data_IF_320515529282
#
_entry.id   IF_320515529282
#
_cell.length_a   1.000
_cell.length_b   1.000
_cell.length_c   1.000
_cell.angle_alpha   90.00
_cell.angle_beta   90.00
_cell.angle_gamma   90.00
#
_symmetry.space_group_name_H-M   'P 1'
#
loop_
_entity.id
_entity.type
_entity.pdbx_description
1 polymer ?
#
# COMPACT_ATOMS: atom_id res chain seq x y z
N UNK A 1 -10.50 29.38 25.81
CA UNK A 1 -10.75 27.97 24.76
C UNK A 1 -9.81 27.75 23.67
N UNK A 2 -9.16 27.36 23.68
CA UNK A 2 -7.73 26.70 22.87
C UNK A 2 -8.69 25.68 22.09
N UNK A 3 -8.95 26.44 20.30
CA UNK A 3 -8.94 24.77 19.97
C UNK A 3 -8.39 23.74 19.45
N UNK A 4 -8.23 22.85 19.50
CA UNK A 4 -7.31 21.63 19.51
C UNK A 4 -7.23 21.59 18.26
N UNK A 5 -5.53 21.52 17.71
CA UNK A 5 -5.40 21.46 16.66
C UNK A 5 -5.33 20.31 16.23
N UNK A 6 -6.77 20.06 15.62
CA UNK A 6 -7.67 18.71 15.08
C UNK A 6 -6.94 18.63 13.77
N UNK A 7 -5.94 17.68 13.78
CA UNK A 7 -5.73 16.93 12.84
C UNK A 7 -5.07 17.22 11.10
N UNK A 8 -4.57 18.01 10.99
CA UNK A 8 -3.63 18.14 9.70
C UNK A 8 -3.17 17.08 9.27
N UNK A 9 -2.34 16.09 9.88
CA UNK A 9 -1.39 15.24 10.25
C UNK A 9 -2.75 14.05 9.40
N UNK A 10 -3.37 13.76 10.19
CA UNK A 10 -4.91 12.44 9.91
C UNK A 10 -5.59 12.32 8.96
N UNK A 11 -5.66 14.03 8.69
CA UNK A 11 -6.49 13.84 6.74
C UNK A 11 -5.47 13.44 6.23
N UNK A 12 -4.37 14.22 6.32
CA UNK A 12 -3.02 13.88 4.32
C UNK A 12 -2.66 12.27 4.79
N UNK A 13 -3.17 11.70 6.15
CA UNK A 13 -2.35 10.06 5.67
C UNK A 13 -3.54 9.22 5.53
N UNK A 14 -5.28 9.75 5.54
CA UNK A 14 -6.23 9.17 4.92
C UNK A 14 -6.18 9.08 3.40
N UNK A 15 -5.79 10.74 3.08
CA UNK A 15 -5.46 10.85 1.24
C UNK A 15 -4.87 10.08 1.00
N UNK A 16 -3.50 9.94 1.78
CA UNK A 16 -2.59 9.14 0.80
C UNK A 16 -3.12 7.53 0.80
N UNK A 17 -3.93 7.15 1.97
CA UNK A 17 -4.45 5.81 1.66
C UNK A 17 -5.73 5.64 0.84
N UNK A 18 -5.88 6.38 1.04
CA UNK A 18 -7.02 6.32 -0.36
C UNK A 18 -6.44 6.35 -1.81
N UNK A 19 -5.49 7.63 -2.07
CA UNK A 19 -4.86 7.41 -3.14
C UNK A 19 -4.06 5.89 -3.79
N UNK A 20 -3.44 5.33 -2.56
CA UNK A 20 -2.69 4.14 -2.82
C UNK A 20 -3.94 3.16 -3.10
N UNK A 21 -4.75 3.03 -2.46
CA UNK A 21 -5.56 1.53 -2.64
C UNK A 21 -6.32 1.94 -3.78
N UNK A 22 -6.42 3.52 -4.82
CA UNK A 22 -6.58 3.19 -5.80
C UNK A 22 -5.99 2.71 -6.91
N UNK A 23 -4.44 2.81 -6.58
CA UNK A 23 -3.34 2.69 -7.37
C UNK A 23 -3.36 1.40 -7.35
N UNK A 24 -3.51 0.86 -6.26
CA UNK A 24 -3.75 -1.06 -6.20
C UNK A 24 -4.66 -1.32 -7.14
N UNK A 25 -5.90 -0.83 -7.11
CA UNK A 25 -7.09 -1.35 -7.84
C UNK A 25 -7.00 -0.66 -9.76
N UNK A 26 -6.20 -0.12 -9.62
CA UNK A 26 -5.67 0.17 -10.94
C UNK A 26 -4.72 -0.60 -11.42
N UNK A 27 -4.04 -1.61 -10.56
CA UNK A 27 -2.69 -2.31 -10.93
C UNK A 27 -3.42 -4.23 -10.58
N UNK A 28 -4.78 -4.39 -10.45
CA UNK A 28 -5.21 -5.45 -10.33
C UNK A 28 -5.84 -5.46 -11.60
N UNK A 29 -4.90 -6.19 -12.45
CA UNK A 29 -5.25 -6.25 -14.25
C UNK A 29 -5.86 -7.28 -14.41
N UNK A 30 -6.23 -8.53 -13.55
CA UNK A 30 -6.87 -9.66 -13.86
C UNK A 30 -7.92 -9.72 -13.50
N UNK A 31 -8.51 -8.44 -12.34
CA UNK A 31 -9.75 -8.25 -12.01
C UNK A 31 -10.03 -9.46 -11.11
N UNK A 32 -9.20 -9.65 -10.63
CA UNK A 32 -9.51 -11.19 -9.30
C UNK A 32 -10.03 -10.03 -8.15
N UNK A 33 -9.72 -8.87 -8.18
CA UNK A 33 -9.92 -8.71 -6.67
C UNK A 33 -8.65 -8.46 -5.74
N UNK A 34 -7.27 -9.28 -5.94
CA UNK A 34 -6.82 -9.54 -5.57
C UNK A 34 -5.25 -9.00 -6.36
N UNK A 35 -4.02 -8.73 -5.57
CA UNK A 35 -2.93 -8.37 -6.20
C UNK A 35 -1.82 -9.55 -5.85
N UNK A 36 -1.37 -10.32 -6.84
CA UNK A 36 -0.63 -11.19 -7.24
C UNK A 36 1.21 -10.52 -6.87
N UNK A 37 2.15 -10.60 -6.45
CA UNK A 37 3.32 -10.68 -6.26
C UNK A 37 3.99 -9.38 -7.93
N UNK A 38 3.67 -10.02 -8.39
CA UNK A 38 3.64 -8.76 -10.34
C UNK A 38 3.09 -7.46 -9.90
N UNK A 39 1.60 -7.71 -9.82
CA UNK A 39 0.93 -6.47 -9.76
C UNK A 39 1.44 -5.90 -8.90
N UNK A 40 1.74 -6.37 -7.71
CA UNK A 40 2.35 -5.09 -6.10
C UNK A 40 3.83 -4.83 -6.50
N UNK A 41 4.27 -5.03 -7.62
CA UNK A 41 5.52 -5.04 -8.18
C UNK A 41 5.60 -3.76 -8.67
N UNK A 42 4.76 -4.08 -10.21
CA UNK A 42 4.28 -2.96 -10.67
C UNK A 42 3.80 -1.51 -9.65
N UNK A 43 3.03 -2.09 -9.03
CA UNK A 43 2.44 -0.83 -8.16
C UNK A 43 3.47 0.18 -7.70
N UNK A 44 4.63 -0.55 -6.74
CA UNK A 44 5.71 -0.27 -6.35
C UNK A 44 6.18 0.79 -7.28
N UNK A 45 6.68 0.31 -8.48
CA UNK A 45 7.27 0.59 -9.63
C UNK A 45 6.72 2.04 -9.68
N UNK A 46 5.65 2.28 -10.13
CA UNK A 46 4.65 3.45 -10.51
C UNK A 46 4.55 4.07 -9.03
N UNK A 47 5.41 4.31 -8.08
CA UNK A 47 5.68 4.70 -6.90
C UNK A 47 7.21 5.45 -6.87
N UNK A 48 7.88 5.14 -8.32
CA UNK A 48 9.40 5.13 -7.70
C UNK A 48 10.11 4.66 -6.86
N UNK A 49 9.54 3.53 -6.50
CA UNK A 49 10.17 2.76 -5.64
C UNK A 49 11.72 2.27 -5.67
N UNK A 50 12.72 2.20 -4.89
CA UNK A 50 14.14 1.55 -5.36
C UNK A 50 13.64 0.31 -4.97
N UNK A 51 14.28 -0.62 -6.13
CA UNK A 51 14.07 -2.09 -5.54
C UNK A 51 12.30 -2.54 -5.49
N UNK A 52 11.30 -2.19 -6.20
CA UNK A 52 10.00 -2.34 -6.43
C UNK A 52 9.63 -4.55 -6.02
N UNK A 53 10.64 -5.42 -6.65
CA UNK A 53 10.04 -6.78 -6.25
C UNK A 53 10.25 -6.89 -4.85
N UNK A 54 11.82 -6.16 -4.18
CA UNK A 54 11.90 -6.46 -2.97
C UNK A 54 11.14 -5.94 -1.95
N UNK A 55 10.08 -4.56 -2.39
CA UNK A 55 9.22 -4.10 -1.84
C UNK A 55 8.00 -4.77 -1.50
N UNK A 56 7.71 -5.66 -3.09
CA UNK A 56 6.06 -6.16 -3.28
C UNK A 56 6.23 -6.80 -2.51
N UNK A 57 7.54 -8.03 -2.24
CA UNK A 57 7.39 -9.05 -1.23
C UNK A 57 7.53 -9.30 -0.02
N UNK A 58 8.14 -7.96 0.39
CA UNK A 58 8.63 -7.58 1.67
C UNK A 58 6.85 -7.15 2.28
N UNK A 59 6.62 -6.58 1.39
CA UNK A 59 4.51 -6.27 1.51
C UNK A 59 3.45 -7.19 1.68
N UNK A 60 4.32 -8.19 0.60
CA UNK A 60 3.39 -9.51 0.57
C UNK A 60 3.41 -10.26 1.95
N UNK A 61 4.51 -10.27 2.23
CA UNK A 61 5.06 -11.46 3.20
C UNK A 61 4.65 -10.87 5.08
N UNK A 62 4.46 -9.39 4.87
CA UNK A 62 3.83 -8.60 6.09
C UNK A 62 2.17 -8.46 6.35
N UNK A 63 1.98 -8.47 4.59
CA UNK A 63 0.21 -8.32 4.82
C UNK A 63 -0.63 -9.45 4.91
N UNK A 64 0.01 -10.69 3.78
CA UNK A 64 -0.61 -12.04 3.80
C UNK A 64 -0.70 -12.67 5.18
N UNK A 65 -1.88 -12.87 5.34
CA UNK A 65 -2.43 -12.90 6.85
C UNK A 65 -2.89 -14.61 6.36
N UNK A 66 -3.37 -15.03 5.07
CA UNK A 66 -3.99 -15.98 4.70
C UNK A 66 -3.08 -17.19 4.32
N UNK A 67 -1.76 -16.87 3.74
CA UNK A 67 -0.66 -17.77 3.03
C UNK A 67 -0.97 -18.08 1.52
N UNK A 68 -2.08 -17.26 0.97
CA UNK A 68 -2.25 -17.78 -0.44
C UNK A 68 -1.31 -16.73 -1.71
N UNK A 69 -0.46 -15.90 -0.91
CA UNK A 69 0.42 -15.17 -1.75
C UNK A 69 -0.30 -14.59 -2.28
N UNK A 70 -1.14 -13.56 -2.55
CA UNK A 70 -1.94 -12.80 -2.76
C UNK A 70 -2.23 -11.21 -1.59
N UNK A 71 -2.68 -10.30 -2.15
CA UNK A 71 -3.58 -9.53 -1.47
C UNK A 71 -4.25 -9.23 -1.70
N UNK A 72 -5.24 -9.43 -0.59
CA UNK A 72 -6.96 -9.53 -0.71
C UNK A 72 -7.01 -8.42 -0.57
N UNK A 73 -8.81 -7.58 -0.72
CA UNK A 73 -9.18 -6.93 -0.31
C UNK A 73 -9.24 -6.26 1.57
N UNK A 74 -8.98 -7.20 2.13
CA UNK A 74 -9.01 -7.65 3.55
C UNK A 74 -7.64 -7.12 4.07
N UNK A 75 -6.10 -7.23 3.43
CA UNK A 75 -4.73 -7.19 3.99
C UNK A 75 -4.64 -6.41 2.98
N UNK A 76 -5.20 -5.54 2.14
CA UNK A 76 -4.86 -4.35 1.40
C UNK A 76 -4.39 -3.17 2.22
N UNK A 77 -5.22 -3.28 3.69
CA UNK A 77 -5.33 -1.99 4.01
C UNK A 77 -3.66 -2.41 4.87
N UNK A 78 -2.90 -3.21 5.41
CA UNK A 78 -1.62 -3.41 5.58
C UNK A 78 -0.84 -3.56 4.68
N UNK A 79 -1.01 -3.62 3.49
CA UNK A 79 0.21 -3.44 2.35
C UNK A 79 0.14 -1.84 1.76
N UNK A 80 -0.90 -0.96 1.68
CA UNK A 80 -1.24 0.59 2.07
C UNK A 80 -0.68 1.06 3.48
N UNK A 81 -0.54 0.54 4.48
CA UNK A 81 0.04 0.91 5.45
C UNK A 81 1.91 1.13 5.55
N UNK A 82 1.94 -0.27 5.04
CA UNK A 82 3.11 -0.96 4.44
C UNK A 82 3.93 0.57 3.47
N UNK A 83 3.48 0.48 2.77
CA UNK A 83 3.72 1.20 1.00
C UNK A 83 3.86 2.45 1.46
N UNK A 84 3.34 3.55 2.47
CA UNK A 84 3.14 4.52 2.91
C UNK A 84 4.65 5.12 3.84
N UNK A 85 4.46 3.71 4.82
CA UNK A 85 5.43 3.70 5.91
C UNK A 85 6.82 3.53 4.69
N UNK A 86 7.34 2.89 3.82
CA UNK A 86 8.45 2.71 2.90
C UNK A 86 8.77 4.35 2.44
N UNK A 87 7.26 4.83 1.81
CA UNK A 87 7.93 5.93 1.19
C UNK A 87 8.06 7.41 1.83
N UNK A 88 8.13 7.32 3.37
CA UNK A 88 8.86 8.06 4.66
C UNK A 88 9.83 7.48 4.99
N UNK A 89 10.10 6.22 5.01
CA UNK A 89 11.81 5.37 5.17
C UNK A 89 12.31 6.01 4.56
N UNK A 90 12.88 7.34 4.35
CA UNK A 90 14.03 7.26 3.86
C UNK A 90 15.52 7.21 4.36
N UNK A 91 16.34 5.92 3.13
CA UNK A 91 17.58 6.27 3.47
C UNK A 91 17.91 7.34 3.01
#
# INVERSE_FOLDING_TARGET
MTRPLYDKKKSGYKLQKEEMKQIFREHDFNGDGRLSIKELSRAFGSFGAFFPLYRAAFGLFVADDDGDGFISEQELEKVVDYAIKCKYNLL
#
